data_IF_898832159590
#
_entry.id   IF_898832159590
#
_cell.length_a   1.000
_cell.length_b   1.000
_cell.length_c   1.000
_cell.angle_alpha   90.00
_cell.angle_beta   90.00
_cell.angle_gamma   90.00
#
_symmetry.space_group_name_H-M   'P 1'
#
loop_
_entity.id
_entity.type
_entity.pdbx_description
1 polymer ?
#
# COMPACT_ATOMS: atom_id res chain seq x y z
N UNK A 1 -1.47 3.24 -36.37
CA UNK A 1 -0.19 2.46 -36.12
C UNK A 1 0.40 2.65 -35.00
N UNK A 2 0.62 1.62 -34.14
CA UNK A 2 1.32 2.00 -32.66
C UNK A 2 3.07 2.33 -33.23
N UNK A 3 3.33 3.24 -33.06
CA UNK A 3 4.54 3.49 -33.43
C UNK A 3 5.70 2.87 -32.26
N UNK A 4 6.81 2.47 -32.56
CA UNK A 4 7.82 1.73 -31.95
C UNK A 4 8.06 2.24 -30.29
N UNK A 5 8.30 3.23 -30.60
CA UNK A 5 8.70 3.91 -29.14
C UNK A 5 6.99 3.49 -27.99
N UNK A 6 6.08 3.59 -28.58
CA UNK A 6 5.04 3.40 -27.81
C UNK A 6 4.69 1.96 -27.02
N UNK A 7 5.37 1.29 -28.04
CA UNK A 7 5.38 -0.37 -28.03
C UNK A 7 5.99 -0.87 -26.75
N UNK A 8 7.70 -0.03 -27.23
CA UNK A 8 8.64 -0.23 -26.12
C UNK A 8 8.01 0.34 -24.99
N UNK A 9 7.37 2.00 -24.73
CA UNK A 9 6.96 2.38 -23.40
C UNK A 9 5.89 1.14 -22.50
N UNK A 10 5.05 0.64 -23.61
CA UNK A 10 4.40 -0.23 -22.77
C UNK A 10 4.89 -1.38 -21.97
N UNK A 11 5.82 -2.07 -22.84
CA UNK A 11 6.76 -3.07 -22.34
C UNK A 11 7.44 -2.87 -20.90
N UNK A 12 8.10 -1.59 -20.24
CA UNK A 12 8.71 -1.31 -19.83
C UNK A 12 7.88 -1.20 -18.52
N UNK A 13 6.68 -0.25 -18.76
CA UNK A 13 5.88 0.17 -17.88
C UNK A 13 5.47 -1.63 -17.51
N UNK A 14 4.52 -2.38 -18.34
CA UNK A 14 4.20 -4.01 -17.71
C UNK A 14 5.09 -4.65 -16.93
N UNK A 15 6.59 -4.29 -17.43
CA UNK A 15 7.86 -4.96 -16.45
C UNK A 15 8.01 -4.75 -15.35
N UNK A 16 7.79 -3.07 -15.44
CA UNK A 16 7.75 -2.12 -14.04
C UNK A 16 6.90 -2.84 -13.01
N UNK A 17 5.75 -3.25 -13.52
CA UNK A 17 3.96 -3.55 -12.67
C UNK A 17 4.80 -4.75 -11.89
N UNK A 18 4.90 -5.71 -12.91
CA UNK A 18 5.21 -6.91 -12.52
C UNK A 18 6.56 -7.13 -11.19
N UNK A 19 7.67 -6.17 -11.34
CA UNK A 19 8.93 -5.98 -10.57
C UNK A 19 8.25 -5.32 -9.41
N UNK A 20 7.30 -4.50 -9.48
CA UNK A 20 6.18 -4.55 -8.00
C UNK A 20 5.68 -4.76 -7.37
N UNK A 21 4.37 -5.64 -7.89
CA UNK A 21 3.92 -6.69 -7.66
C UNK A 21 4.81 -7.81 -6.85
N UNK A 22 5.59 -8.44 -7.66
CA UNK A 22 6.86 -9.26 -6.87
C UNK A 22 7.21 -8.80 -5.56
N UNK A 23 7.75 -7.69 -5.54
CA UNK A 23 8.42 -7.10 -4.68
C UNK A 23 7.61 -6.65 -3.37
N UNK A 24 5.95 -6.62 -3.37
CA UNK A 24 4.80 -6.67 -3.06
C UNK A 24 4.94 -7.92 -1.87
N UNK A 25 4.81 -9.10 -3.21
CA UNK A 25 4.27 -10.51 -2.07
C UNK A 25 5.75 -10.61 -1.30
N UNK A 26 7.00 -10.43 -1.89
CA UNK A 26 8.40 -10.85 -1.84
C UNK A 26 8.04 -10.06 -0.19
N UNK A 27 7.98 -8.66 0.15
CA UNK A 27 8.08 -8.17 1.29
C UNK A 27 6.79 -8.48 2.17
N UNK A 28 5.70 -8.56 2.10
CA UNK A 28 4.16 -8.86 2.10
C UNK A 28 3.35 -10.04 2.49
N UNK A 29 4.26 -11.45 2.53
CA UNK A 29 3.85 -12.29 1.82
C UNK A 29 2.80 -13.07 1.88
N UNK A 30 1.48 -12.84 2.36
CA UNK A 30 -0.19 -12.97 2.38
C UNK A 30 -0.69 -11.86 1.60
N UNK A 31 0.59 -11.67 1.00
CA UNK A 31 -0.40 -10.16 -0.09
C UNK A 31 -0.36 -10.66 -1.85
N UNK A 32 -0.96 -10.79 -2.30
CA UNK A 32 -0.92 -10.75 -3.62
C UNK A 32 -1.56 -9.75 -4.48
N UNK A 33 -0.56 -8.62 -5.02
CA UNK A 33 -1.13 -7.50 -6.05
C UNK A 33 -1.24 -7.80 -6.95
N UNK A 34 -1.99 -8.24 -8.15
CA UNK A 34 -1.58 -8.47 -9.79
C UNK A 34 -1.01 -6.87 -10.39
N UNK A 35 0.17 -7.10 -11.29
CA UNK A 35 0.27 -6.38 -11.50
C UNK A 35 -0.20 -5.12 -12.31
N UNK A 36 -1.57 -5.28 -12.92
CA UNK A 36 -2.39 -3.93 -13.34
C UNK A 36 -2.86 -3.82 -12.33
N UNK A 37 -2.94 -3.72 -10.82
CA UNK A 37 -3.50 -3.29 -9.91
C UNK A 37 -2.59 -2.36 -9.12
N UNK A 38 -0.86 -2.24 -9.09
CA UNK A 38 -0.21 -2.24 -8.33
C UNK A 38 -0.31 -0.32 -8.79
N UNK A 39 -0.20 0.69 -8.03
CA UNK A 39 -0.12 1.61 -7.73
C UNK A 39 1.06 2.13 -6.63
N UNK A 40 1.96 3.54 -7.23
CA UNK A 40 2.23 3.97 -6.88
C UNK A 40 1.93 4.83 -5.77
N UNK A 41 0.84 5.25 -5.86
CA UNK A 41 0.20 6.33 -4.47
C UNK A 41 -0.60 5.01 -4.33
N UNK A 42 -0.63 4.35 -3.46
CA UNK A 42 -1.81 3.38 -3.37
C UNK A 42 -2.57 3.94 -1.63
N UNK A 43 -4.03 3.69 -1.80
CA UNK A 43 -4.83 3.87 -1.02
C UNK A 43 -4.51 3.24 0.51
N UNK A 44 -4.99 3.55 1.44
CA UNK A 44 -4.99 2.76 2.66
C UNK A 44 -5.57 1.09 2.38
N UNK A 45 -6.83 1.39 2.08
CA UNK A 45 -7.74 0.13 1.38
C UNK A 45 -6.62 -0.93 0.71
N UNK A 46 -5.66 -0.05 -0.27
CA UNK A 46 -4.87 -1.53 -1.02
C UNK A 46 -4.04 -2.19 0.16
N UNK A 47 -4.02 -1.74 1.41
CA UNK A 47 -3.32 -2.54 1.95
C UNK A 47 -1.81 -2.52 2.57
N UNK A 48 -0.95 -1.21 1.40
CA UNK A 48 0.42 -1.53 1.23
C UNK A 48 0.62 -0.41 0.91
N UNK A 49 2.30 0.23 1.34
CA UNK A 49 2.74 1.86 1.08
C UNK A 49 4.45 1.33 0.49
N UNK A 50 4.48 2.50 0.09
CA UNK A 50 6.23 2.43 -0.38
C UNK A 50 7.14 2.97 0.70
N UNK A 51 8.20 2.24 0.76
CA UNK A 51 8.89 2.91 1.85
C UNK A 51 10.29 3.32 0.87
N UNK A 52 10.99 4.41 0.71
CA UNK A 52 11.83 4.80 0.08
C UNK A 52 12.45 5.56 0.47
N UNK A 53 14.24 5.97 0.01
CA UNK A 53 15.23 7.05 0.30
C UNK A 53 14.62 8.26 0.24
N UNK A 54 14.48 9.29 0.04
CA UNK A 54 14.54 10.73 -0.12
C UNK A 54 15.10 10.52 -1.63
N UNK A 55 16.03 10.37 -2.11
CA UNK A 55 16.54 10.48 -3.75
C UNK A 55 15.53 9.86 -4.51
N UNK A 56 14.52 8.89 -4.28
CA UNK A 56 13.46 8.02 -5.08
C UNK A 56 12.18 8.75 -4.94
N UNK A 57 11.97 9.71 -4.02
CA UNK A 57 10.35 10.24 -3.74
C UNK A 57 9.94 11.31 -4.82
N UNK A 58 10.88 11.46 -6.33
CA UNK A 58 10.77 11.63 -7.04
C UNK A 58 9.60 10.80 -8.10
N UNK A 59 9.92 9.68 -8.14
CA UNK A 59 9.09 8.39 -8.77
C UNK A 59 7.83 8.31 -7.99
N UNK A 60 7.68 8.83 -6.55
CA UNK A 60 6.27 8.41 -6.22
C UNK A 60 5.15 9.52 -6.44
N UNK A 61 6.04 10.70 -6.98
CA UNK A 61 4.97 11.92 -7.12
C UNK A 61 3.60 12.04 -8.41
N UNK A 62 3.69 10.86 -8.92
CA UNK A 62 2.65 10.46 -10.78
C UNK A 62 2.69 9.17 -10.66
N UNK A 63 1.28 8.83 -11.18
CA UNK A 63 0.91 6.97 -10.96
C UNK A 63 1.53 6.95 -12.19
N UNK A 64 1.65 5.02 -12.19
CA UNK A 64 2.29 4.91 -13.23
C UNK A 64 1.82 5.14 -14.71
N UNK A 65 0.85 5.43 -14.98
CA UNK A 65 0.54 5.86 -16.38
C UNK A 65 1.18 6.71 -17.15
N UNK A 66 1.71 7.47 -16.23
CA UNK A 66 2.42 9.23 -16.58
C UNK A 66 3.53 9.34 -16.80
N UNK A 67 4.36 8.05 -16.09
CA UNK A 67 5.76 8.09 -16.00
C UNK A 67 6.38 7.94 -17.42
N UNK A 68 7.72 8.10 -17.54
CA UNK A 68 8.53 8.02 -18.41
C UNK A 68 9.20 6.69 -18.51
N UNK A 69 9.40 6.19 -19.60
CA UNK A 69 10.42 4.61 -19.69
C UNK A 69 11.56 4.84 -18.91
N UNK A 70 12.29 5.70 -18.66
CA UNK A 70 13.40 5.84 -17.70
C UNK A 70 13.34 5.91 -16.69
N UNK A 71 11.88 6.26 -15.91
CA UNK A 71 11.82 6.43 -14.78
C UNK A 71 10.86 4.54 -14.95
N UNK A 72 10.68 3.76 -15.31
CA UNK A 72 10.01 2.50 -15.01
C UNK A 72 11.66 1.69 -14.78
N UNK A 73 12.75 1.98 -15.39
CA UNK A 73 13.72 1.13 -15.72
C UNK A 73 14.60 2.15 -13.99
N UNK A 74 14.32 3.17 -13.57
CA UNK A 74 14.96 3.29 -12.60
C UNK A 74 14.07 2.89 -11.11
N UNK A 75 12.48 2.75 -11.11
CA UNK A 75 11.76 2.10 -10.39
C UNK A 75 12.30 0.71 -10.25
N UNK A 76 12.72 -0.27 -11.16
CA UNK A 76 13.06 -1.53 -11.03
C UNK A 76 14.48 -1.43 -10.82
N UNK A 77 15.60 -0.52 -10.68
CA UNK A 77 16.76 -0.46 -10.29
C UNK A 77 16.83 -0.79 -8.51
N UNK A 78 16.14 0.96 -8.32
CA UNK A 78 15.95 0.96 -7.05
C UNK A 78 15.22 0.15 -6.04
N UNK A 79 14.70 -1.06 -7.20
CA UNK A 79 13.54 -2.12 -5.92
C UNK A 79 14.81 -3.28 -5.80
N UNK A 80 15.41 -3.57 -6.84
CA UNK A 80 16.86 -4.27 -6.76
C UNK A 80 18.14 -3.88 -5.67
N UNK A 81 18.04 -2.72 -5.72
CA UNK A 81 18.64 -2.15 -4.85
C UNK A 81 18.42 -1.87 -3.10
N UNK A 82 17.54 -2.39 -3.28
CA UNK A 82 16.37 -2.10 -1.91
C UNK A 82 16.17 -0.56 -1.44
N UNK A 83 16.42 0.21 -2.09
CA UNK A 83 16.11 1.75 -1.98
C UNK A 83 14.89 2.12 -2.07
N UNK A 84 13.83 1.20 -2.70
CA UNK A 84 12.25 1.29 -2.30
C UNK A 84 12.15 -0.04 -1.93
N UNK A 85 10.99 -0.52 -1.07
CA UNK A 85 10.30 -1.47 -0.76
C UNK A 85 9.13 -1.24 -0.50
N UNK A 86 7.93 -1.99 -0.37
CA UNK A 86 6.61 -2.39 -0.13
C UNK A 86 6.97 -2.59 1.31
N UNK A 87 5.33 -1.56 2.17
CA UNK A 87 5.17 -2.06 3.60
C UNK A 87 4.00 -2.52 3.66
N UNK A 88 3.76 -2.66 5.16
CA UNK A 88 2.30 -2.90 5.58
C UNK A 88 1.98 -1.14 5.70
N UNK A 89 0.58 -0.71 5.36
CA UNK A 89 -0.40 0.05 5.28
C UNK A 89 -0.67 0.14 7.18
N UNK A 90 -0.30 1.25 8.13
CA UNK A 90 -0.44 1.12 9.24
C UNK A 90 -2.10 0.90 9.55
N UNK A 91 -2.88 0.80 8.86
CA UNK A 91 -4.83 1.01 9.15
C UNK A 91 -5.02 0.14 9.70
N UNK A 92 -4.32 -0.69 10.37
CA UNK A 92 -5.07 -0.94 12.05
C UNK A 92 -4.44 -0.05 12.55
N UNK A 93 -4.72 1.85 12.87
CA UNK A 93 -4.11 2.35 13.72
C UNK A 93 -4.80 1.93 14.98
N UNK A 94 -3.66 1.37 15.93
CA UNK A 94 -4.12 0.86 17.36
C UNK A 94 -4.62 1.68 17.98
N UNK A 95 -5.32 3.04 17.73
CA UNK A 95 -6.30 4.12 18.04
C UNK A 95 -7.74 3.48 17.48
N UNK A 96 -7.89 2.62 16.47
CA UNK A 96 -9.26 2.63 16.31
C UNK A 96 -9.75 1.61 16.72
N UNK A 97 -8.59 0.23 16.56
CA UNK A 97 -8.97 -0.70 17.99
C UNK A 97 -9.56 -0.60 19.14
N UNK A 98 -8.41 0.02 19.75
CA UNK A 98 -8.57 0.83 21.04
C UNK A 98 -9.98 1.61 21.14
N UNK A 99 -10.15 2.49 20.51
CA UNK A 99 -11.55 3.25 20.29
C UNK A 99 -12.46 2.50 20.16
N UNK A 100 -12.31 1.19 19.61
CA UNK A 100 -13.53 -0.12 19.67
C UNK A 100 -14.00 -0.37 20.98
N UNK A 101 -12.76 -1.03 21.22
CA UNK A 101 -12.73 -1.71 22.55
C UNK A 101 -13.15 -1.17 23.45
N UNK A 102 -12.51 0.45 23.57
CA UNK A 102 -13.34 1.31 24.60
C UNK A 102 -14.64 1.35 24.63
N UNK A 103 -14.99 2.31 23.52
CA UNK A 103 -16.67 1.49 23.68
C UNK A 103 -17.17 0.42 23.70
N UNK A 104 -16.84 -0.48 23.39
CA UNK A 104 -17.42 -2.00 23.74
C UNK A 104 -17.58 -2.21 25.84
N UNK A 105 -16.41 -1.23 25.96
CA UNK A 105 -15.50 -1.56 27.76
C UNK A 105 -16.94 -0.59 28.10
N UNK A 106 -16.98 0.71 28.05
CA UNK A 106 -17.94 1.37 28.68
C UNK A 106 -19.22 1.23 28.34
N UNK A 107 -19.60 0.83 26.94
CA UNK A 107 -21.00 -0.25 27.23
C UNK A 107 -21.68 -1.37 28.06
N UNK A 108 -20.53 -2.24 28.17
CA UNK A 108 -20.46 -3.03 29.37
C UNK A 108 -20.59 -2.50 30.42
N UNK A 109 -20.05 -1.67 31.22
CA UNK A 109 -20.14 -0.94 32.32
C UNK A 109 -21.28 0.25 32.24
N UNK A 110 -21.85 0.45 31.80
CA UNK A 110 -23.48 1.06 31.46
C UNK A 110 -24.35 0.12 31.77
N UNK A 111 -24.07 -1.36 31.01
CA UNK A 111 -25.51 -2.24 31.54
C UNK A 111 -25.27 -2.71 32.77
N UNK A 112 -24.20 -2.70 32.96
CA UNK A 112 -23.33 -3.65 34.27
C UNK A 112 -24.85 -2.50 35.52
N UNK A 113 -24.20 -1.26 35.97
CA UNK A 113 -24.66 -0.12 36.02
C UNK A 113 -26.04 -0.11 36.44
N UNK A 114 -26.97 -0.17 34.96
CA UNK A 114 -28.54 -0.79 35.08
C UNK A 114 -28.88 -1.74 35.99
N UNK A 115 -28.55 -2.95 35.38
CA UNK A 115 -28.51 -4.14 36.58
C UNK A 115 -28.40 -3.93 37.84
N UNK A 116 -27.49 -3.68 38.52
CA UNK A 116 -27.18 -3.63 39.74
C UNK A 116 -27.99 -2.42 40.65
N UNK A 117 -28.41 -1.26 39.84
CA UNK A 117 -29.86 -0.26 40.48
C UNK A 117 -31.11 -0.88 40.11
N UNK A 118 -31.82 -2.28 38.95
CA UNK A 118 -33.09 -2.46 39.16
C UNK A 118 -33.17 -3.81 40.53
N UNK A 119 -32.23 -3.94 41.16
CA UNK A 119 -31.81 -4.78 41.61
C UNK A 119 -31.94 -4.36 43.51
N UNK A 120 -32.41 -3.27 44.06
CA UNK A 120 -32.56 -2.53 44.96
C UNK A 120 -33.81 -2.04 44.85
#
# INVERSE_FOLDING_TARGET
MSNPGNKNRRIERDNCREALSKNIYDMLSDKVVAPSKVRLQPSPSDGYEWSYKESESHLFKKPLSELSTNNYIELREALKEGAIKATRTHNESPDTEWRKLKAELDGACNRVAELEGENQ
#
